data_IF_395476845271
#
_entry.id   IF_395476845271
#
_cell.length_a   1.000
_cell.length_b   1.000
_cell.length_c   1.000
_cell.angle_alpha   90.00
_cell.angle_beta   90.00
_cell.angle_gamma   90.00
#
_symmetry.space_group_name_H-M   'P 1'
#
loop_
_entity.id
_entity.type
_entity.pdbx_description
1 polymer ?
#
# COMPACT_ATOMS: atom_id res chain seq x y z
N UNK A 1 -6.65 -17.25 1.52
CA UNK A 1 -5.86 -16.80 2.29
C UNK A 1 -5.18 -15.59 1.65
N UNK A 2 -4.77 -14.47 2.22
CA UNK A 2 -3.34 -13.25 1.38
C UNK A 2 -2.02 -14.35 1.56
N UNK A 3 -2.07 -13.80 0.63
CA UNK A 3 -0.06 -14.62 0.20
C UNK A 3 0.67 -13.65 1.35
N UNK A 4 1.89 -14.59 1.76
CA UNK A 4 3.06 -14.14 2.92
C UNK A 4 4.11 -13.46 1.66
N UNK A 5 4.44 -12.35 1.93
CA UNK A 5 5.64 -11.94 0.77
C UNK A 5 6.83 -12.57 1.70
N UNK A 6 8.08 -12.59 0.81
CA UNK A 6 9.12 -12.83 0.98
C UNK A 6 9.59 -11.02 0.97
N UNK A 7 10.62 -11.12 1.84
CA UNK A 7 11.27 -9.27 1.11
C UNK A 7 13.00 -9.53 1.67
N UNK A 8 13.51 -8.85 1.24
CA UNK A 8 15.23 -8.87 0.79
C UNK A 8 15.07 -7.62 0.94
N UNK A 9 16.09 -7.47 2.11
CA UNK A 9 16.62 -5.95 2.21
C UNK A 9 18.30 -6.15 2.45
N UNK A 10 19.01 -5.24 1.56
CA UNK A 10 20.56 -5.12 1.55
C UNK A 10 20.64 -4.17 2.19
N UNK A 11 22.05 -4.39 2.60
CA UNK A 11 22.81 -3.13 3.22
C UNK A 11 24.39 -3.63 3.30
N UNK A 12 25.89 -3.11 4.18
CA UNK A 12 26.65 -3.09 3.96
C UNK A 12 27.49 -3.92 5.49
N UNK A 13 28.11 -4.86 5.51
CA UNK A 13 28.85 -4.97 6.52
C UNK A 13 30.18 -4.55 7.13
N UNK A 14 30.87 -4.20 7.90
CA UNK A 14 31.81 -3.75 8.86
C UNK A 14 32.98 -2.92 7.54
N UNK A 15 33.05 -4.22 6.80
CA UNK A 15 34.14 -3.72 5.43
C UNK A 15 33.59 -3.14 4.55
N UNK A 16 31.81 -2.41 4.55
CA UNK A 16 31.58 -1.65 3.42
C UNK A 16 30.97 -3.13 2.14
N UNK A 17 31.20 -4.08 2.21
CA UNK A 17 30.70 -5.05 1.07
C UNK A 17 29.32 -5.14 1.57
N UNK A 18 28.33 -5.30 0.23
CA UNK A 18 27.22 -5.66 0.20
C UNK A 18 26.48 -7.12 0.46
N UNK A 19 25.88 -6.85 1.73
CA UNK A 19 25.21 -8.27 2.09
C UNK A 19 23.53 -8.05 1.97
N UNK A 20 22.50 -9.31 2.60
CA UNK A 20 21.85 -9.39 2.89
C UNK A 20 21.42 -9.25 4.33
N UNK A 21 20.83 -7.84 4.87
CA UNK A 21 20.50 -7.77 6.55
C UNK A 21 19.22 -8.57 6.92
N UNK A 22 18.00 -8.38 6.03
CA UNK A 22 17.13 -9.36 6.61
C UNK A 22 16.52 -10.31 4.76
N UNK A 23 16.38 -11.22 5.20
CA UNK A 23 15.80 -12.13 4.02
C UNK A 23 14.60 -12.96 4.64
N UNK A 24 13.72 -12.79 4.33
CA UNK A 24 12.17 -13.44 5.52
C UNK A 24 11.01 -13.21 5.01
N UNK A 25 10.24 -14.48 5.24
CA UNK A 25 8.64 -14.08 4.83
C UNK A 25 7.94 -13.10 5.94
N UNK A 26 6.90 -12.57 5.50
CA UNK A 26 6.29 -11.55 6.11
C UNK A 26 5.12 -12.69 6.33
N UNK A 27 4.88 -12.84 7.51
CA UNK A 27 3.60 -12.88 8.26
C UNK A 27 2.66 -12.36 8.74
N UNK A 28 1.15 -12.81 8.86
CA UNK A 28 0.20 -11.53 9.60
C UNK A 28 0.68 -11.58 11.09
N UNK A 29 1.14 -11.79 11.45
CA UNK A 29 1.59 -11.51 12.80
C UNK A 29 2.88 -10.37 13.34
N UNK A 30 3.37 -9.98 11.97
CA UNK A 30 4.34 -8.86 12.30
C UNK A 30 3.98 -7.15 11.85
N UNK A 31 4.23 -6.52 12.66
CA UNK A 31 3.28 -4.97 12.82
C UNK A 31 3.47 -4.88 11.65
N UNK A 32 4.15 -4.56 10.91
CA UNK A 32 4.76 -3.72 9.26
C UNK A 32 3.39 -5.07 8.36
N UNK A 33 2.61 -5.70 8.75
CA UNK A 33 1.62 -6.24 8.12
C UNK A 33 0.49 -6.47 8.70
N UNK A 34 -0.49 -5.72 7.75
CA UNK A 34 -1.65 -5.50 7.98
C UNK A 34 -2.82 -6.50 7.49
N UNK A 35 -3.44 -7.14 8.26
CA UNK A 35 -5.54 -7.55 7.62
C UNK A 35 -6.06 -6.90 8.57
N UNK A 36 -7.13 -5.64 7.77
CA UNK A 36 -8.13 -4.80 8.66
C UNK A 36 -9.00 -5.81 9.58
N UNK A 37 -9.53 -5.15 10.38
CA UNK A 37 -10.75 -5.81 10.99
C UNK A 37 -12.24 -5.74 10.35
N UNK A 38 -12.17 -7.35 10.34
CA UNK A 38 -13.47 -7.45 9.49
C UNK A 38 -13.11 -7.55 7.66
N UNK A 39 -11.88 -7.63 7.56
CA UNK A 39 -11.86 -8.30 6.23
C UNK A 39 -10.70 -8.72 6.17
N UNK A 40 -10.85 -9.88 5.78
CA UNK A 40 -9.76 -11.30 6.43
C UNK A 40 -8.83 -11.93 5.23
N UNK A 41 -9.44 -10.79 4.37
CA UNK A 41 -8.53 -11.02 3.16
C UNK A 41 -7.85 -9.83 2.33
N UNK A 42 -7.95 -9.19 2.40
CA UNK A 42 -7.00 -7.56 2.53
C UNK A 42 -5.93 -7.74 3.36
N UNK A 43 -4.86 -7.48 2.24
CA UNK A 43 -3.23 -7.41 2.85
C UNK A 43 -3.07 -6.46 2.65
N UNK A 44 -2.11 -5.29 3.22
CA UNK A 44 -1.21 -4.64 3.39
C UNK A 44 0.20 -5.11 3.80
N UNK A 45 1.67 -5.09 3.20
CA UNK A 45 2.51 -5.49 3.71
C UNK A 45 3.51 -4.46 3.45
N UNK A 46 4.08 -3.80 4.12
CA UNK A 46 5.31 -2.97 4.41
C UNK A 46 6.27 -3.67 4.63
N UNK A 47 6.95 -2.96 3.23
CA UNK A 47 8.35 -3.49 2.82
C UNK A 47 9.67 -2.70 3.50
N UNK A 48 9.19 -1.65 2.93
CA UNK A 48 10.35 -0.42 3.45
C UNK A 48 10.06 1.11 3.42
N UNK A 49 10.44 1.64 4.63
CA UNK A 49 9.94 3.21 5.09
C UNK A 49 11.28 4.39 4.81
N UNK A 50 11.29 5.05 3.95
CA UNK A 50 12.26 6.20 4.00
C UNK A 50 11.79 7.29 4.58
N UNK A 51 12.42 7.90 5.19
CA UNK A 51 12.16 9.14 6.29
C UNK A 51 12.17 10.62 5.78
N UNK A 52 12.87 10.47 4.29
CA UNK A 52 13.03 11.84 3.64
C UNK A 52 13.71 11.41 2.34
N UNK A 53 13.28 12.45 1.49
CA UNK A 53 14.06 12.27 0.00
C UNK A 53 14.98 13.83 0.27
N UNK A 54 16.03 13.45 -0.63
CA UNK A 54 17.13 12.45 -0.51
C UNK A 54 16.75 11.28 0.72
N UNK A 55 17.19 9.87 0.48
CA UNK A 55 17.34 8.89 1.21
C UNK A 55 18.66 9.06 1.88
N UNK A 56 18.74 8.35 3.32
CA UNK A 56 19.94 8.11 3.48
C UNK A 56 20.25 6.38 3.85
N UNK A 57 21.58 5.77 2.73
CA UNK A 57 21.67 4.26 3.38
C UNK A 57 22.79 4.15 4.31
N UNK A 58 23.05 4.92 5.06
CA UNK A 58 24.20 4.46 6.22
C UNK A 58 23.24 3.73 7.75
N UNK A 59 24.30 2.80 7.78
CA UNK A 59 23.92 1.72 8.62
C UNK A 59 22.80 0.62 8.23
N UNK A 60 22.20 -0.53 9.03
CA UNK A 60 21.23 -1.33 8.28
C UNK A 60 20.13 -1.30 9.39
N UNK A 61 19.53 -0.63 9.74
CA UNK A 61 18.31 -0.57 10.55
C UNK A 61 17.39 -1.09 9.53
N UNK A 62 16.53 -1.97 9.68
CA UNK A 62 15.23 -2.17 9.56
C UNK A 62 13.89 -0.81 9.51
N UNK A 63 13.36 -0.30 8.63
CA UNK A 63 12.88 1.05 8.59
C UNK A 63 11.26 1.21 8.71
N UNK A 64 10.60 -0.64 8.68
CA UNK A 64 9.21 -0.84 8.84
C UNK A 64 9.25 -0.35 10.48
N UNK A 65 8.11 0.31 10.77
CA UNK A 65 7.53 -0.15 11.77
C UNK A 65 6.96 -1.08 12.79
N UNK A 66 6.26 -0.59 13.94
CA UNK A 66 5.64 -2.08 14.49
C UNK A 66 3.97 -1.61 14.09
N UNK A 67 3.78 -0.71 13.00
CA UNK A 67 2.20 -0.68 12.79
C UNK A 67 2.22 0.31 11.31
N UNK A 68 0.83 -0.32 10.63
CA UNK A 68 1.07 -0.11 9.30
C UNK A 68 0.24 1.62 9.13
N UNK A 69 0.41 2.41 8.37
CA UNK A 69 -0.05 3.68 8.38
C UNK A 69 -0.53 3.99 6.83
N UNK A 70 -1.13 4.47 6.28
CA UNK A 70 -1.85 4.34 4.82
C UNK A 70 -0.66 5.23 4.15
N UNK A 71 -0.72 6.75 4.48
CA UNK A 71 0.40 7.72 3.73
C UNK A 71 1.84 7.38 4.08
N UNK A 72 2.75 7.94 3.62
CA UNK A 72 3.96 7.71 3.59
C UNK A 72 4.60 8.89 4.94
N UNK A 73 5.48 8.34 5.35
CA UNK A 73 6.32 9.36 6.18
C UNK A 73 6.02 10.69 5.63
N UNK A 74 6.01 12.06 6.47
CA UNK A 74 6.00 13.49 5.82
C UNK A 74 7.85 13.86 5.42
N UNK A 75 8.07 14.14 4.08
CA UNK A 75 9.01 14.30 3.61
C UNK A 75 9.88 12.97 3.19
N UNK A 76 8.72 11.75 2.82
CA UNK A 76 9.34 10.66 3.14
C UNK A 76 8.29 9.68 2.25
N UNK A 77 8.62 8.47 2.27
CA UNK A 77 8.29 7.24 1.29
C UNK A 77 7.62 6.08 2.01
N UNK A 78 7.01 5.28 1.20
CA UNK A 78 6.82 3.60 1.74
C UNK A 78 6.73 3.13 0.54
N UNK A 79 7.47 2.11 0.50
CA UNK A 79 7.29 0.90 -0.77
C UNK A 79 6.08 0.06 0.10
N UNK A 80 5.24 -0.85 -0.61
CA UNK A 80 4.01 -1.94 0.28
C UNK A 80 3.33 -2.48 -1.03
N UNK A 81 3.54 -3.74 -0.72
CA UNK A 81 2.12 -4.58 -1.67
C UNK A 81 0.95 -4.85 -0.61
N UNK A 82 -0.07 -4.60 -1.93
CA UNK A 82 -1.25 -4.87 -1.68
C UNK A 82 -1.96 -5.47 -1.76
N UNK A 83 -2.56 -6.50 -1.39
CA UNK A 83 -3.25 -8.07 -2.07
C UNK A 83 -4.88 -7.83 -1.57
N UNK A 84 -5.54 -7.76 -2.93
CA UNK A 84 -6.71 -6.98 -3.03
C UNK A 84 -7.63 -7.78 -3.09
N UNK A 85 -8.77 -8.82 -2.70
CA UNK A 85 -9.46 -10.02 -2.78
C UNK A 85 -10.52 -9.51 -3.70
N UNK A 86 -11.36 -10.31 -4.20
CA UNK A 86 -12.85 -10.13 -4.98
C UNK A 86 -13.32 -9.05 -3.98
N UNK A 87 -14.29 -8.90 -4.54
CA UNK A 87 -15.16 -7.77 -3.83
C UNK A 87 -16.41 -8.44 -3.51
N UNK A 88 -16.76 -9.66 -3.81
CA UNK A 88 -17.37 -11.15 -3.42
C UNK A 88 -16.97 -10.98 -1.63
N UNK A 89 -15.53 -11.24 -1.47
CA UNK A 89 -15.04 -11.05 -0.40
C UNK A 89 -14.79 -10.25 0.53
N UNK A 90 -15.23 -8.77 -0.04
CA UNK A 90 -15.16 -7.39 1.05
C UNK A 90 -16.59 -7.10 1.72
N UNK A 91 -15.84 -6.61 3.52
CA UNK A 91 -16.79 -6.43 4.26
C UNK A 91 -16.88 -4.66 3.47
N UNK A 92 -17.70 -3.92 2.86
CA UNK A 92 -17.81 -2.91 2.71
C UNK A 92 -18.39 -1.91 4.18
N UNK A 93 -19.21 -2.82 4.80
CA UNK A 93 -19.48 -1.98 5.83
C UNK A 93 -18.82 -1.57 6.89
N UNK A 94 -17.26 -2.05 6.97
CA UNK A 94 -16.24 -1.85 8.27
C UNK A 94 -15.52 -0.78 8.02
N UNK A 95 -15.49 -0.64 6.43
CA UNK A 95 -14.45 0.76 5.47
C UNK A 95 -13.91 1.82 6.49
N UNK A 96 -15.17 2.16 6.42
CA UNK A 96 -14.80 3.75 7.31
C UNK A 96 -14.56 3.87 8.55
N UNK A 97 -14.63 2.61 9.53
CA UNK A 97 -13.66 2.65 10.32
C UNK A 97 -12.39 2.22 10.34
N UNK A 98 -11.86 1.93 9.41
CA UNK A 98 -10.65 0.93 8.76
C UNK A 98 -10.00 2.11 8.28
N UNK A 99 -10.15 2.79 7.83
CA UNK A 99 -9.72 4.20 7.11
C UNK A 99 -9.18 5.15 8.13
N UNK A 100 -10.20 5.49 9.27
CA UNK A 100 -10.09 5.97 10.47
C UNK A 100 -8.95 5.90 10.99
N UNK A 101 -8.78 4.69 11.56
CA UNK A 101 -7.79 3.77 12.23
C UNK A 101 -6.37 3.81 11.20
N UNK A 102 -6.44 3.95 10.01
CA UNK A 102 -5.07 3.65 9.20
C UNK A 102 -4.50 5.82 8.87
N UNK A 103 -5.48 6.41 9.29
CA UNK A 103 -5.22 7.94 9.10
C UNK A 103 -5.65 8.44 8.23
N UNK A 104 -6.24 8.08 7.60
CA UNK A 104 -7.26 8.08 6.18
C UNK A 104 -8.97 8.46 6.22
N UNK A 105 -8.99 9.23 7.31
CA UNK A 105 -10.42 9.39 7.85
C UNK A 105 -11.28 10.67 7.00
N UNK A 106 -10.47 11.02 6.62
CA UNK A 106 -10.81 12.36 5.65
C UNK A 106 -11.18 11.97 4.34
N UNK A 107 -12.28 12.29 4.09
CA UNK A 107 -13.41 11.65 3.28
C UNK A 107 -13.89 10.57 2.90
N UNK A 108 -14.94 9.79 3.86
CA UNK A 108 -16.00 8.90 3.73
C UNK A 108 -17.37 9.55 3.90
N UNK A 109 -17.63 10.04 2.66
CA UNK A 109 -19.50 9.84 2.64
C UNK A 109 -19.73 10.38 0.99
N UNK A 110 -20.37 9.53 0.34
CA UNK A 110 -21.07 9.73 -0.71
C UNK A 110 -20.88 10.00 -2.02
N UNK A 111 -19.68 8.36 -2.39
CA UNK A 111 -19.12 8.50 -3.86
C UNK A 111 -19.37 7.47 -4.22
N UNK A 112 -18.85 7.21 -5.83
CA UNK A 112 -19.16 5.85 -6.66
C UNK A 112 -18.72 4.69 -5.81
N UNK A 113 -18.04 4.46 -5.18
CA UNK A 113 -17.27 3.40 -4.25
C UNK A 113 -17.23 3.40 -2.77
N UNK A 114 -17.59 2.79 -1.80
CA UNK A 114 -17.57 2.80 -0.65
C UNK A 114 -16.03 2.50 -0.12
N UNK A 115 -15.01 2.45 -1.00
CA UNK A 115 -13.55 2.73 -0.60
C UNK A 115 -12.87 3.96 -1.25
N UNK A 116 -13.47 4.79 -1.53
CA UNK A 116 -12.90 6.29 -1.82
C UNK A 116 -12.14 6.74 -0.98
N UNK A 117 -10.45 6.73 -1.29
CA UNK A 117 -10.04 8.09 0.01
C UNK A 117 -9.18 8.20 -0.86
N UNK A 118 -8.29 9.44 -0.30
CA UNK A 118 -6.99 10.16 -1.03
C UNK A 118 -6.08 10.16 0.31
N UNK A 119 -4.61 10.44 -0.31
CA UNK A 119 -3.27 10.56 0.39
C UNK A 119 -2.84 11.94 0.02
N UNK A 120 -1.93 12.61 0.79
CA UNK A 120 -0.76 13.74 0.28
C UNK A 120 0.52 12.69 -0.50
N UNK A 121 -0.07 11.86 -1.33
CA UNK A 121 0.97 11.40 -1.94
C UNK A 121 0.94 11.48 -3.19
N UNK A 122 2.06 10.95 -4.02
CA UNK A 122 2.35 10.28 -5.43
C UNK A 122 2.72 8.94 -5.08
N UNK A 123 1.51 8.42 -5.83
CA UNK A 123 1.94 6.72 -5.75
C UNK A 123 2.59 6.06 -7.36
N UNK A 124 3.38 5.08 -6.90
CA UNK A 124 3.54 4.46 -7.89
C UNK A 124 3.50 3.44 -8.00
N UNK A 125 1.98 2.72 -8.73
CA UNK A 125 1.27 1.41 -8.44
C UNK A 125 1.84 0.69 -9.96
N UNK A 126 1.98 -0.93 -9.83
CA UNK A 126 2.19 -1.45 -10.55
C UNK A 126 1.37 -2.62 -10.22
N UNK A 127 0.76 -3.79 -11.19
CA UNK A 127 0.32 -4.77 -10.90
C UNK A 127 1.04 -5.65 -11.06
N UNK A 128 1.09 -6.58 -10.29
CA UNK A 128 2.11 -7.66 -10.18
C UNK A 128 1.24 -8.78 -10.48
N UNK A 129 0.49 -9.42 -10.39
CA UNK A 129 -1.02 -10.26 -10.75
C UNK A 129 -2.21 -10.02 -10.60
N UNK A 130 -3.28 -10.77 -11.07
CA UNK A 130 -4.65 -10.06 -11.75
C UNK A 130 -5.28 -9.09 -12.34
N UNK A 131 -5.65 -8.88 -11.90
CA UNK A 131 -6.29 -7.90 -12.59
C UNK A 131 -7.66 -7.20 -11.85
N UNK A 132 -7.85 -5.27 -11.73
CA UNK A 132 -8.18 -4.85 -10.85
C UNK A 132 -8.84 -3.11 -11.61
N UNK A 133 -9.82 -2.38 -10.68
CA UNK A 133 -10.73 -1.62 -11.42
C UNK A 133 -10.21 -0.34 -10.60
N UNK A 134 -9.52 0.53 -11.45
CA UNK A 134 -9.13 1.98 -10.08
C UNK A 134 -10.36 2.89 -10.78
N UNK A 135 -11.02 3.01 -9.96
CA UNK A 135 -12.25 4.44 -9.34
C UNK A 135 -12.10 5.32 -9.19
N UNK A 136 -11.83 6.41 -10.25
CA UNK A 136 -12.56 7.63 -9.99
C UNK A 136 -13.27 8.54 -9.89
N UNK A 137 -13.33 9.77 -9.83
CA UNK A 137 -14.74 10.83 -9.39
C UNK A 137 -15.56 10.20 -11.19
N UNK A 138 -14.87 10.60 -12.28
CA UNK A 138 -15.84 10.26 -13.46
C UNK A 138 -15.65 8.67 -14.45
N UNK A 139 -14.43 7.99 -14.24
CA UNK A 139 -13.99 7.21 -14.80
C UNK A 139 -13.92 6.20 -14.12
N UNK A 140 -14.05 4.72 -14.68
CA UNK A 140 -13.06 3.69 -14.12
C UNK A 140 -12.10 2.49 -15.11
N UNK A 141 -11.21 2.69 -14.72
CA UNK A 141 -10.01 1.75 -15.56
C UNK A 141 -9.75 0.26 -15.09
N UNK A 142 -9.76 -0.18 -16.16
CA UNK A 142 -9.05 -2.02 -15.25
C UNK A 142 -7.78 -1.79 -15.91
N UNK A 143 -6.97 -2.32 -15.23
CA UNK A 143 -5.81 -2.77 -14.75
C UNK A 143 -5.64 -4.17 -14.52
N UNK A 144 -4.45 -4.72 -15.65
CA UNK A 144 -3.95 -6.35 -15.56
C UNK A 144 -2.50 -6.16 -15.36
N UNK A 145 -2.30 -6.75 -14.97
CA UNK A 145 -0.66 -7.70 -14.58
C UNK A 145 0.48 -7.04 -15.56
N UNK A 146 1.22 -6.33 -15.18
CA UNK A 146 2.20 -5.49 -15.95
C UNK A 146 2.14 -4.40 -16.28
N UNK A 147 0.81 -3.53 -15.71
CA UNK A 147 -0.03 -2.48 -16.28
C UNK A 147 0.74 -1.10 -14.96
N UNK A 148 0.99 -0.06 -15.17
CA UNK A 148 1.30 0.93 -13.89
C UNK A 148 -0.15 2.09 -14.10
N UNK A 149 -0.42 2.90 -12.42
CA UNK A 149 -0.76 3.81 -12.47
C UNK A 149 0.17 4.36 -11.76
N UNK A 150 0.20 6.14 -12.23
CA UNK A 150 1.01 6.82 -11.48
C UNK A 150 -0.56 7.55 -10.52
N UNK A 151 -0.81 7.48 -9.66
CA UNK A 151 -1.92 8.50 -9.11
C UNK A 151 -1.43 9.46 -8.01
N UNK A 152 -1.84 10.57 -8.51
CA UNK A 152 -1.44 11.83 -7.75
C UNK A 152 -2.24 12.78 -7.11
N UNK A 153 -2.33 12.34 -6.10
CA UNK A 153 -3.51 12.58 -5.26
C UNK A 153 -4.83 12.83 -5.12
N UNK A 154 -5.34 11.98 -6.33
CA UNK A 154 -6.84 11.74 -6.58
C UNK A 154 -7.68 11.21 -5.79
N UNK A 155 -8.86 11.69 -5.68
CA UNK A 155 -9.79 10.64 -4.83
C UNK A 155 -9.91 9.46 -5.71
N UNK A 156 -9.53 8.27 -5.11
CA UNK A 156 -10.11 6.97 -5.82
C UNK A 156 -10.41 5.53 -4.87
N UNK A 157 -10.75 4.78 -5.72
CA UNK A 157 -11.08 3.18 -5.21
C UNK A 157 -10.09 2.16 -6.15
N UNK A 158 -10.10 1.20 -5.24
CA UNK A 158 -9.44 0.13 -6.09
C UNK A 158 -11.06 -1.08 -5.63
N UNK A 159 -11.41 -1.73 -7.07
CA UNK A 159 -12.58 -2.84 -7.08
C UNK A 159 -11.99 -3.82 -7.42
N UNK A 160 -12.27 -5.00 -7.21
CA UNK A 160 -11.59 -6.31 -7.57
C UNK A 160 -13.39 -7.07 -7.99
N UNK A 161 -12.92 -6.82 -9.44
CA UNK A 161 -14.56 -7.09 -9.93
C UNK A 161 -14.39 -9.24 -10.17
N UNK A 162 -13.02 -9.48 -9.97
CA UNK A 162 -13.41 -10.76 -10.28
C UNK A 162 -13.10 -12.23 -9.25
N UNK A 163 -12.91 -13.23 -10.01
CA UNK A 163 -12.94 -14.36 -8.49
C UNK A 163 -11.53 -14.56 -7.87
N UNK A 164 -10.21 -13.82 -8.41
CA UNK A 164 -9.37 -14.05 -7.93
C UNK A 164 -8.74 -12.76 -7.46
N UNK A 165 -7.46 -13.09 -6.40
CA UNK A 165 -7.16 -11.79 -5.81
C UNK A 165 -6.14 -11.28 -6.71
N UNK A 166 -5.83 -9.97 -6.66
CA UNK A 166 -4.86 -9.06 -7.21
C UNK A 166 -4.08 -8.23 -6.77
N UNK A 167 -2.76 -8.24 -6.93
CA UNK A 167 -1.63 -8.08 -6.17
C UNK A 167 -0.37 -6.99 -6.66
N UNK A 168 -0.76 -5.99 -6.11
CA UNK A 168 -0.39 -4.26 -6.28
C UNK A 168 1.18 -4.50 -5.61
N UNK A 169 2.30 -3.36 -5.81
CA UNK A 169 3.08 -2.60 -5.35
C UNK A 169 2.94 -1.84 -6.11
N UNK A 170 3.42 -1.14 -4.46
CA UNK A 170 2.95 0.69 -4.41
C UNK A 170 4.27 1.17 -3.78
N UNK A 171 4.71 1.95 -4.31
CA UNK A 171 5.56 2.79 -3.74
C UNK A 171 4.96 4.69 -3.74
N UNK A 172 4.49 4.67 -2.38
CA UNK A 172 3.74 6.16 -2.16
C UNK A 172 4.67 7.21 -1.82
N UNK A 173 4.99 8.30 -2.08
CA UNK A 173 5.84 9.56 -1.91
C UNK A 173 4.95 10.84 -0.79
N UNK A 174 5.35 11.49 -0.39
CA UNK A 174 4.64 12.42 0.31
C UNK A 174 4.89 13.40 -0.71
N UNK A 175 3.76 14.15 -0.93
CA UNK A 175 3.86 15.08 -1.62
C UNK A 175 3.07 16.30 -1.12
N UNK A 176 3.12 17.31 -1.83
CA UNK A 176 2.48 18.83 -1.42
C UNK A 176 0.60 18.67 -2.15
N UNK A 177 0.30 18.68 -0.72
CA UNK A 177 -1.51 18.67 -1.68
C UNK A 177 -1.76 19.50 -2.45
N UNK A 178 -2.39 19.06 -3.47
CA UNK A 178 -3.10 20.04 -4.78
C UNK A 178 -4.23 20.84 -3.99
N UNK A 179 -3.72 22.44 -4.12
CA UNK A 179 -4.68 23.57 -3.22
C UNK A 179 -5.51 23.69 -4.87
N UNK A 180 -6.34 23.43 -4.72
CA UNK A 180 -7.85 23.69 -5.75
C UNK A 180 -9.22 24.03 -4.82
#
# INVERSE_FOLDING_TARGET
>A
MPRNIRRVITGHNDEGKSIAITDETMTPEMGHVLTPEGQPNVRLSDIWLTGGIPANNAGNADSVSNKVILEPPAGGAVFRVVEIPPDSQRNYNTMKKYFEKMGAGERLDGQNHPGMHKTQSVDYITVISGEVWLILDQEEICLRAGDTCVQRGTLHAWSNRTEVPCLLSAVLLNAEPLAI
#
